data_IF_016102870765
#
_entry.id   IF_016102870765
#
_cell.length_a   1.000
_cell.length_b   1.000
_cell.length_c   1.000
_cell.angle_alpha   90.00
_cell.angle_beta   90.00
_cell.angle_gamma   90.00
#
_symmetry.space_group_name_H-M   'P 1'
#
loop_
_entity.id
_entity.type
_entity.pdbx_description
1 polymer ?
#
# COMPACT_ATOMS: atom_id res chain seq x y z
N UNK A 1 2.00 -16.81 -60.85
CA UNK A 1 0.20 -16.63 -60.44
C UNK A 1 -1.16 -15.30 -60.06
N UNK A 2 -1.52 -15.55 -61.06
CA UNK A 2 -2.94 -14.71 -60.90
C UNK A 2 -3.45 -14.84 -59.49
N UNK A 3 -3.53 -13.97 -58.74
CA UNK A 3 -4.75 -14.02 -57.28
C UNK A 3 -6.20 -13.83 -57.32
N UNK A 4 -6.83 -14.39 -57.93
CA UNK A 4 -8.28 -14.78 -58.12
C UNK A 4 -8.97 -13.53 -56.96
N UNK A 5 -10.07 -12.76 -57.50
CA UNK A 5 -10.54 -11.93 -57.21
C UNK A 5 -11.29 -12.08 -55.60
N UNK A 6 -11.69 -13.34 -55.58
CA UNK A 6 -12.35 -13.41 -54.12
C UNK A 6 -10.92 -13.37 -52.98
N UNK A 7 -9.87 -13.77 -53.43
CA UNK A 7 -8.71 -14.03 -52.82
C UNK A 7 -8.40 -12.30 -52.69
N UNK A 8 -8.30 -11.79 -53.60
CA UNK A 8 -8.01 -10.04 -52.96
C UNK A 8 -9.21 -9.38 -51.40
N UNK A 9 -10.41 -10.14 -51.90
CA UNK A 9 -11.55 -8.82 -50.64
C UNK A 9 -11.13 -9.74 -49.34
N UNK A 10 -10.97 -11.21 -49.70
CA UNK A 10 -10.57 -11.86 -48.10
C UNK A 10 -9.45 -11.08 -47.26
N UNK A 11 -8.06 -10.66 -48.32
CA UNK A 11 -7.17 -10.10 -47.99
C UNK A 11 -7.53 -8.51 -47.37
N UNK A 12 -8.49 -7.60 -48.06
CA UNK A 12 -8.78 -6.52 -47.66
C UNK A 12 -9.40 -6.54 -46.21
N UNK A 13 -10.81 -7.31 -46.42
CA UNK A 13 -11.45 -7.78 -45.02
C UNK A 13 -10.57 -8.07 -43.88
N UNK A 14 -9.45 -9.13 -43.94
CA UNK A 14 -8.36 -9.36 -42.98
C UNK A 14 -8.12 -8.02 -42.51
N UNK A 15 -6.96 -7.36 -43.61
CA UNK A 15 -6.47 -6.13 -43.01
C UNK A 15 -6.91 -5.40 -42.16
N UNK A 16 -8.31 -4.93 -42.89
CA UNK A 16 -9.61 -3.92 -42.03
C UNK A 16 -9.85 -4.76 -40.90
N UNK A 17 -10.24 -5.96 -40.49
CA UNK A 17 -10.13 -6.30 -39.27
C UNK A 17 -9.46 -6.45 -38.47
N UNK A 18 -7.74 -6.39 -38.71
CA UNK A 18 -6.45 -6.54 -37.87
C UNK A 18 -6.68 -4.84 -37.50
N UNK A 19 -6.55 -3.50 -38.98
CA UNK A 19 -6.68 -2.49 -38.59
C UNK A 19 -7.53 -2.35 -37.61
N UNK A 20 -8.91 -2.64 -37.05
CA UNK A 20 -9.72 -2.25 -36.32
C UNK A 20 -9.15 -2.80 -34.83
N UNK A 21 -8.97 -4.04 -34.80
CA UNK A 21 -8.49 -4.53 -33.77
C UNK A 21 -7.51 -4.04 -32.89
N UNK A 22 -6.18 -3.33 -33.84
CA UNK A 22 -5.07 -2.58 -33.84
C UNK A 22 -5.52 -1.29 -32.99
N UNK A 23 -6.57 -0.75 -33.21
CA UNK A 23 -6.89 0.43 -33.15
C UNK A 23 -7.72 0.63 -32.07
N UNK A 24 -8.53 -0.08 -31.55
CA UNK A 24 -9.48 -0.62 -30.51
C UNK A 24 -8.31 -1.22 -29.31
N UNK A 25 -7.26 -2.15 -29.59
CA UNK A 25 -6.06 -1.96 -28.83
C UNK A 25 -5.27 -0.82 -28.02
N UNK A 26 -4.93 -0.24 -29.09
CA UNK A 26 -3.75 0.86 -28.61
C UNK A 26 -4.99 2.39 -27.61
N UNK A 27 -6.04 2.20 -28.04
CA UNK A 27 -6.62 3.50 -27.73
C UNK A 27 -8.02 3.45 -26.52
N UNK A 28 -8.59 1.91 -26.62
CA UNK A 28 -9.70 1.74 -25.93
C UNK A 28 -9.09 0.87 -24.73
N UNK A 29 -8.38 -0.17 -25.29
CA UNK A 29 -7.92 -1.20 -23.82
C UNK A 29 -7.59 -0.19 -22.94
N UNK A 30 -6.39 0.78 -22.80
CA UNK A 30 -5.58 1.49 -21.61
C UNK A 30 -6.65 2.98 -20.98
N UNK A 31 -7.28 3.03 -21.90
CA UNK A 31 -8.41 3.90 -21.27
C UNK A 31 -9.44 3.26 -20.27
N UNK A 32 -9.96 1.67 -20.56
CA UNK A 32 -10.86 1.02 -19.79
C UNK A 32 -10.05 0.57 -18.46
N UNK A 33 -8.62 0.11 -18.48
CA UNK A 33 -8.22 -0.60 -18.18
C UNK A 33 -7.38 0.79 -16.72
N UNK A 34 -7.16 2.17 -17.12
CA UNK A 34 -6.87 3.01 -16.20
C UNK A 34 -8.29 3.72 -15.43
N UNK A 35 -10.01 3.00 -16.03
CA UNK A 35 -10.76 3.96 -15.39
C UNK A 35 -11.19 2.53 -14.72
N UNK A 36 -11.07 1.19 -14.61
CA UNK A 36 -10.57 0.30 -14.12
C UNK A 36 -10.19 0.39 -12.45
N UNK A 37 -8.95 0.35 -12.96
CA UNK A 37 -7.98 0.81 -11.60
C UNK A 37 -7.97 1.97 -11.05
N UNK A 38 -8.47 2.75 -11.18
CA UNK A 38 -8.75 4.30 -10.91
C UNK A 38 -10.18 3.66 -9.73
N UNK A 39 -11.07 3.23 -10.01
CA UNK A 39 -12.33 2.51 -9.53
C UNK A 39 -12.08 1.83 -8.31
N UNK A 40 -11.17 1.08 -8.72
CA UNK A 40 -10.43 -0.24 -7.81
C UNK A 40 -9.54 0.34 -6.13
N UNK A 41 -9.20 1.75 -6.71
CA UNK A 41 -8.23 2.36 -5.41
C UNK A 41 -9.09 2.52 -4.54
N UNK A 42 -8.39 2.18 -3.54
CA UNK A 42 -9.17 2.02 -1.88
C UNK A 42 -9.05 3.80 -1.57
N UNK A 43 -7.38 4.36 -1.92
CA UNK A 43 -7.92 6.01 -1.44
C UNK A 43 -6.89 6.52 -2.81
N UNK A 44 -7.29 7.62 -3.14
CA UNK A 44 -6.92 8.69 -4.24
C UNK A 44 -5.78 9.73 -3.42
N UNK A 45 -4.77 9.24 -2.75
CA UNK A 45 -3.82 10.27 -2.16
C UNK A 45 -2.66 9.31 -2.41
N UNK A 46 -1.54 10.01 -2.96
CA UNK A 46 -0.39 9.56 -3.00
C UNK A 46 0.63 9.59 -1.60
N UNK A 47 1.35 8.51 -1.03
CA UNK A 47 1.88 8.31 -0.16
C UNK A 47 3.13 9.30 0.30
N UNK A 48 3.44 10.19 0.02
CA UNK A 48 4.43 11.19 -0.32
C UNK A 48 3.60 12.29 0.31
N UNK A 49 2.38 12.67 -0.17
CA UNK A 49 1.38 13.56 0.95
C UNK A 49 0.64 13.41 2.69
N UNK A 50 1.32 12.15 2.58
CA UNK A 50 1.01 11.78 4.14
C UNK A 50 1.72 12.76 5.22
N UNK A 51 1.22 13.54 6.39
CA UNK A 51 2.05 13.60 7.02
C UNK A 51 2.65 13.01 8.57
N UNK A 52 1.18 12.75 8.87
CA UNK A 52 1.03 11.72 10.34
C UNK A 52 0.27 10.49 9.71
N UNK A 53 0.60 9.37 10.31
CA UNK A 53 -0.47 8.27 10.27
C UNK A 53 -0.40 7.71 12.08
N UNK A 54 -1.25 6.64 12.48
CA UNK A 54 -1.18 5.76 13.10
C UNK A 54 -1.84 4.64 12.84
N UNK A 55 -1.42 3.61 13.29
CA UNK A 55 -1.53 2.53 13.13
C UNK A 55 -2.57 1.76 15.24
N UNK A 56 -3.62 1.74 14.55
CA UNK A 56 -3.84 1.30 15.89
C UNK A 56 -4.70 -0.36 15.67
N UNK A 57 -3.87 -1.15 16.77
CA UNK A 57 -4.48 -2.68 16.95
C UNK A 57 -4.77 -3.02 18.13
N UNK A 58 -5.42 -3.99 18.41
CA UNK A 58 -5.81 -4.44 20.18
C UNK A 58 -4.34 -4.52 21.13
N UNK A 59 -3.55 -4.60 20.76
CA UNK A 59 -2.30 -5.00 21.43
C UNK A 59 -1.78 -3.60 21.32
N UNK A 60 -1.44 -2.35 20.59
CA UNK A 60 -1.07 -1.03 20.60
C UNK A 60 -1.40 -0.31 20.07
N UNK A 61 -1.11 1.14 20.04
CA UNK A 61 -1.28 2.50 19.27
C UNK A 61 0.11 2.67 19.16
N UNK A 62 0.34 2.81 17.65
CA UNK A 62 1.71 3.71 16.88
C UNK A 62 1.29 4.71 16.20
N UNK A 63 1.94 5.91 16.92
CA UNK A 63 1.75 6.95 16.14
C UNK A 63 3.21 7.63 15.66
N UNK A 64 2.96 8.06 14.15
CA UNK A 64 4.45 8.49 13.61
C UNK A 64 3.99 10.08 12.72
N UNK A 65 4.98 10.57 12.58
CA UNK A 65 5.50 12.10 12.12
C UNK A 65 6.59 11.84 10.74
N UNK A 66 5.94 12.60 9.74
CA UNK A 66 7.46 12.75 8.91
C UNK A 66 8.06 13.89 9.05
N UNK A 67 9.78 13.74 9.19
CA UNK A 67 10.31 14.29 8.82
C UNK A 67 11.08 15.08 7.88
N UNK A 68 10.92 16.14 7.68
CA UNK A 68 11.10 16.46 6.01
C UNK A 68 12.61 16.43 6.04
N UNK A 69 13.64 15.99 5.25
CA UNK A 69 14.91 16.16 4.72
C UNK A 69 15.28 17.73 4.45
N UNK A 70 16.49 18.22 4.91
CA UNK A 70 16.59 19.74 4.65
C UNK A 70 17.54 19.35 3.13
N UNK A 71 17.50 20.00 2.05
CA UNK A 71 18.18 20.41 1.08
C UNK A 71 18.35 18.76 0.14
N UNK A 72 17.75 18.54 -0.34
CA UNK A 72 17.39 17.21 -1.08
C UNK A 72 17.87 15.96 -0.82
N UNK A 73 18.35 15.78 0.49
CA UNK A 73 18.11 14.48 1.30
C UNK A 73 16.71 13.66 1.37
N UNK A 74 16.79 12.42 1.76
CA UNK A 74 15.13 11.71 1.64
C UNK A 74 14.36 11.73 3.38
N UNK A 75 13.58 12.57 3.06
CA UNK A 75 12.65 12.61 4.26
C UNK A 75 12.26 11.09 4.60
N UNK A 76 12.32 10.94 6.42
CA UNK A 76 12.53 10.19 7.04
C UNK A 76 11.26 9.88 8.28
N UNK A 77 11.02 8.90 8.96
CA UNK A 77 10.10 9.11 9.89
C UNK A 77 10.23 9.11 11.30
N UNK A 78 9.73 9.44 12.37
CA UNK A 78 9.66 9.54 13.62
C UNK A 78 8.23 8.93 13.94
N UNK A 79 9.06 7.58 15.32
CA UNK A 79 7.43 7.01 16.32
C UNK A 79 7.64 8.07 17.21
N UNK A 80 6.70 8.58 17.62
CA UNK A 80 5.91 9.19 18.98
C UNK A 80 5.32 8.70 19.49
N UNK A 81 4.64 7.45 19.19
CA UNK A 81 3.58 6.76 20.64
C UNK A 81 4.34 5.00 20.18
N UNK A 82 4.32 4.33 20.96
CA UNK A 82 4.69 4.35 22.38
C UNK A 82 5.60 5.08 23.15
N UNK A 83 6.87 5.26 22.15
CA UNK A 83 8.08 5.77 22.51
C UNK A 83 8.42 6.63 21.29
N UNK A 84 9.36 7.83 21.92
CA UNK A 84 9.75 8.39 20.67
C UNK A 84 11.33 7.59 20.16
N UNK A 85 11.50 7.79 18.90
CA UNK A 85 12.35 6.75 18.06
C UNK A 85 12.11 7.29 16.44
N UNK A 86 13.53 7.06 15.93
CA UNK A 86 13.92 6.95 14.59
C UNK A 86 12.68 5.13 14.17
N UNK A 87 11.68 5.75 13.48
CA UNK A 87 11.10 4.72 12.78
C UNK A 87 11.88 4.09 11.84
N UNK A 88 11.65 2.83 11.67
CA UNK A 88 12.46 1.65 10.30
C UNK A 88 11.69 2.18 9.21
N UNK A 89 12.40 2.65 8.32
CA UNK A 89 11.79 3.54 6.96
C UNK A 89 11.40 2.19 5.87
N UNK A 90 11.58 0.61 6.16
CA UNK A 90 10.95 0.19 5.41
C UNK A 90 9.60 -0.47 6.07
N UNK A 91 9.69 -0.86 7.62
CA UNK A 91 8.10 -0.78 7.84
C UNK A 91 6.84 0.18 7.89
N UNK A 92 7.71 1.55 7.42
CA UNK A 92 6.37 2.35 7.19
C UNK A 92 6.25 2.68 5.92
N UNK A 93 6.98 2.91 4.71
CA UNK A 93 7.40 2.50 3.70
C UNK A 93 6.07 1.62 2.65
N UNK A 94 6.64 0.00 3.31
CA UNK A 94 5.63 -0.85 2.90
C UNK A 94 4.12 -0.70 3.18
N UNK A 95 3.92 0.00 4.55
CA UNK A 95 2.14 0.50 4.97
C UNK A 95 1.93 1.48 4.07
N UNK A 96 2.60 2.72 3.75
CA UNK A 96 2.42 3.53 3.33
C UNK A 96 1.95 3.57 1.88
N UNK A 97 2.50 3.14 0.96
CA UNK A 97 2.94 2.27 -0.42
C UNK A 97 1.36 1.60 -0.24
N UNK A 98 1.06 0.43 0.56
CA UNK A 98 -0.19 -0.38 0.42
C UNK A 98 -1.51 0.63 0.58
N UNK A 99 -1.30 1.78 1.42
CA UNK A 99 -2.02 2.43 1.38
C UNK A 99 -2.34 3.55 0.12
N UNK A 100 -1.26 4.46 -0.89
CA UNK A 100 -1.24 4.99 -1.53
C UNK A 100 -1.89 4.33 -3.26
N UNK A 101 -1.10 2.99 -2.89
CA UNK A 101 -1.39 2.27 -4.42
C UNK A 101 -2.95 0.89 -4.16
N UNK A 102 -3.17 1.01 -3.24
CA UNK A 102 -4.07 -0.49 -2.80
C UNK A 102 -4.94 -0.38 -3.47
N UNK A 103 -5.81 -1.52 -3.64
CA UNK A 103 -6.54 -1.47 -4.93
C UNK A 103 -7.65 -2.67 -3.72
N UNK A 104 -9.18 -2.52 -4.42
CA UNK A 104 -10.19 -3.86 -3.09
C UNK A 104 -10.34 -4.60 -4.44
N UNK A 105 -10.44 -5.62 -4.17
CA UNK A 105 -10.94 -6.47 -5.06
C UNK A 105 -12.37 -6.56 -5.71
N UNK A 106 -13.21 -6.57 -4.60
CA UNK A 106 -14.98 -6.09 -4.81
C UNK A 106 -15.54 -5.41 -3.28
N UNK A 107 -16.62 -4.79 -3.40
CA UNK A 107 -17.22 -3.85 -2.74
C UNK A 107 -18.70 -4.87 -2.31
N UNK A 108 -18.64 -4.78 -1.06
CA UNK A 108 -20.25 -5.94 -1.06
C UNK A 108 -21.30 -4.48 0.15
N UNK A 109 -22.20 -4.08 0.04
CA UNK A 109 -22.71 -3.33 1.17
C UNK A 109 -23.70 -4.08 1.57
N UNK A 110 -23.47 -3.70 3.44
CA UNK A 110 -23.91 -5.21 4.24
C UNK A 110 -25.04 -3.70 5.28
N UNK A 111 -25.36 -4.27 6.40
CA UNK A 111 -26.46 -3.95 7.26
C UNK A 111 -25.80 -3.62 8.44
N UNK A 112 -25.88 -2.39 9.33
CA UNK A 112 -24.90 -2.37 10.45
C UNK A 112 -24.80 -3.67 11.34
N UNK A 113 -26.31 -4.75 11.41
CA UNK A 113 -26.43 -6.04 12.04
C UNK A 113 -25.24 -6.82 11.58
N UNK A 114 -24.41 -6.75 10.40
CA UNK A 114 -23.22 -7.33 9.70
C UNK A 114 -22.27 -7.77 10.21
N UNK A 115 -21.75 -6.92 10.88
CA UNK A 115 -20.98 -6.38 10.96
C UNK A 115 -19.63 -7.33 11.64
N UNK A 116 -20.28 -7.95 12.49
CA UNK A 116 -19.95 -9.33 13.00
C UNK A 116 -19.62 -10.44 12.19
N UNK A 117 -20.55 -10.41 10.87
CA UNK A 117 -20.07 -11.44 10.20
C UNK A 117 -18.80 -11.16 9.16
N UNK A 118 -18.61 -9.81 9.12
CA UNK A 118 -17.31 -9.65 8.25
C UNK A 118 -15.79 -9.02 9.40
N UNK A 119 -16.45 -9.30 10.69
CA UNK A 119 -15.17 -9.10 11.37
C UNK A 119 -14.84 -7.60 11.97
N UNK A 120 -15.94 -6.78 11.69
CA UNK A 120 -15.83 -5.39 11.47
C UNK A 120 -16.41 -4.73 13.18
N UNK A 121 -16.91 -5.76 14.07
CA UNK A 121 -17.46 -5.19 15.31
C UNK A 121 -16.28 -4.88 16.13
N UNK A 122 -15.39 -5.95 15.69
CA UNK A 122 -13.55 -6.19 16.47
C UNK A 122 -12.69 -6.40 15.41
N UNK A 123 -12.22 -5.12 15.21
CA UNK A 123 -11.15 -4.67 13.97
C UNK A 123 -9.88 -5.21 14.74
N UNK A 124 -9.37 -5.41 13.94
CA UNK A 124 -8.13 -6.15 13.80
C UNK A 124 -6.62 -5.54 13.82
N UNK A 125 -6.99 -3.96 13.49
CA UNK A 125 -6.04 -2.96 12.87
C UNK A 125 -7.59 -1.88 12.59
N UNK A 126 -6.54 -0.58 13.06
CA UNK A 126 -7.30 0.54 11.86
C UNK A 126 -6.24 1.78 11.58
N UNK A 127 -6.26 2.22 10.54
CA UNK A 127 -4.97 2.70 9.96
C UNK A 127 -5.58 4.26 9.66
N UNK A 128 -5.08 5.14 10.62
CA UNK A 128 -5.21 6.78 9.99
C UNK A 128 -4.41 7.42 9.48
N UNK A 129 -4.89 8.25 8.27
CA UNK A 129 -3.75 9.06 7.90
C UNK A 129 -4.12 10.58 7.45
N UNK A 130 -3.27 11.13 8.08
CA UNK A 130 -3.41 12.83 8.10
C UNK A 130 -2.43 13.56 6.78
N UNK A 131 -3.21 13.91 5.65
CA UNK A 131 -1.96 14.55 4.70
C UNK A 131 -1.59 16.04 4.62
N UNK A 132 -1.40 16.58 4.01
CA UNK A 132 -0.68 18.16 3.99
C UNK A 132 -1.57 18.80 3.82
N UNK A 133 -2.76 18.66 2.99
CA UNK A 133 -4.21 19.46 2.88
C UNK A 133 -4.82 19.25 4.31
N UNK A 134 -4.50 18.80 5.65
CA UNK A 134 -4.93 18.41 7.01
C UNK A 134 -6.46 17.37 6.40
N UNK A 135 -6.80 16.77 5.25
CA UNK A 135 -7.37 15.41 5.19
C UNK A 135 -7.30 14.13 5.51
N UNK A 136 -7.98 13.77 6.20
CA UNK A 136 -7.42 12.76 7.04
C UNK A 136 -8.50 11.46 6.77
N UNK A 137 -7.77 10.17 6.21
CA UNK A 137 -8.12 8.98 6.05
C UNK A 137 -8.15 7.75 6.54
N UNK A 138 -9.07 7.13 6.50
CA UNK A 138 -9.22 6.01 7.93
C UNK A 138 -9.14 5.09 7.41
N UNK A 139 -8.74 3.74 7.24
CA UNK A 139 -8.93 2.33 6.95
C UNK A 139 -9.28 1.33 8.23
N UNK A 140 -10.32 0.88 8.31
CA UNK A 140 -10.54 0.34 9.55
C UNK A 140 -9.96 -1.71 8.88
N UNK A 141 -9.94 -2.26 9.09
CA UNK A 141 -9.23 -4.05 8.48
C UNK A 141 -10.43 -4.77 9.39
N UNK A 142 -11.25 -5.33 9.53
CA UNK A 142 -11.45 -6.18 9.67
C UNK A 142 -10.62 -7.81 10.24
N UNK A 143 -11.40 -8.53 11.31
CA UNK A 143 -10.68 -9.66 11.54
C UNK A 143 -10.91 -11.09 11.14
N UNK A 144 -11.41 -10.84 9.70
CA UNK A 144 -12.38 -12.11 9.08
C UNK A 144 -11.74 -11.46 8.01
N UNK A 145 -11.42 -12.92 7.02
CA UNK A 145 -11.00 -13.52 5.51
C UNK A 145 -12.75 -13.88 4.93
N UNK A 146 -12.36 -13.58 3.65
CA UNK A 146 -13.32 -13.81 2.91
C UNK A 146 -12.89 -15.69 3.03
N UNK A 147 -14.02 -16.17 1.87
CA UNK A 147 -13.76 -17.50 1.74
C UNK A 147 -12.32 -18.24 1.50
N UNK A 148 -11.72 -17.38 0.77
CA UNK A 148 -10.83 -18.01 0.14
C UNK A 148 -8.84 -17.72 0.92
N UNK A 149 -9.76 -16.77 1.75
CA UNK A 149 -8.75 -16.54 2.67
C UNK A 149 -7.56 -15.39 2.05
N UNK A 150 -7.72 -14.63 0.65
CA UNK A 150 -6.87 -14.11 0.45
C UNK A 150 -6.85 -12.55 0.23
N UNK A 151 -8.30 -12.35 1.04
CA UNK A 151 -8.98 -11.08 1.33
C UNK A 151 -9.28 -11.13 2.24
N UNK A 152 -8.86 -9.58 3.31
CA UNK A 152 -9.69 -9.16 4.03
C UNK A 152 -10.87 -8.46 4.16
N UNK A 153 -11.98 -8.44 5.01
CA UNK A 153 -12.84 -7.52 5.04
C UNK A 153 -12.50 -5.69 5.45
N UNK A 154 -12.87 -4.80 4.86
CA UNK A 154 -12.37 -3.34 5.57
C UNK A 154 -13.61 -2.33 5.23
N UNK A 155 -13.51 -0.95 5.49
CA UNK A 155 -13.80 -0.10 5.70
C UNK A 155 -12.83 0.90 5.47
N UNK A 156 -12.85 1.86 3.98
CA UNK A 156 -12.46 2.99 4.13
C UNK A 156 -13.53 4.07 4.10
N UNK A 157 -13.01 5.02 5.08
CA UNK A 157 -13.35 5.94 5.61
C UNK A 157 -14.96 5.68 6.54
N UNK A 158 -15.13 4.89 7.17
CA UNK A 158 -16.05 4.77 7.66
C UNK A 158 -16.69 5.87 8.58
N UNK A 159 -17.85 5.57 8.22
CA UNK A 159 -18.95 6.98 9.50
C UNK A 159 -18.97 6.14 10.82
N UNK A 160 -18.82 6.73 11.61
CA UNK A 160 -19.04 6.10 13.17
C UNK A 160 -20.48 5.34 13.33
N UNK A 161 -21.25 6.11 13.07
CA UNK A 161 -22.26 5.47 13.27
C UNK A 161 -23.49 4.74 12.28
N UNK A 162 -23.23 3.86 11.44
CA UNK A 162 -24.09 4.06 9.97
C UNK A 162 -25.68 3.43 10.70
N UNK A 163 -26.65 4.60 10.20
CA UNK A 163 -28.12 3.93 9.92
C UNK A 163 -28.69 3.67 8.64
N UNK A 164 -27.69 3.34 7.46
CA UNK A 164 -28.09 2.49 7.06
C UNK A 164 -26.76 1.26 6.27
N UNK A 165 -26.98 0.93 5.10
CA UNK A 165 -26.26 0.07 4.47
C UNK A 165 -24.91 0.61 4.08
N UNK A 166 -23.72 0.45 3.99
CA UNK A 166 -22.64 1.00 4.09
C UNK A 166 -21.48 -0.08 3.30
N UNK A 167 -20.84 0.45 2.39
CA UNK A 167 -19.66 -0.76 1.74
C UNK A 167 -18.66 -1.21 2.66
N UNK A 168 -18.44 -1.86 2.74
CA UNK A 168 -17.09 -3.51 3.08
C UNK A 168 -16.47 -3.26 1.60
N UNK A 169 -14.84 -3.18 1.94
CA UNK A 169 -14.79 -3.68 0.77
C UNK A 169 -13.09 -4.51 0.95
N UNK A 170 -13.16 -5.74 -0.12
CA UNK A 170 -11.88 -6.45 0.26
C UNK A 170 -10.74 -6.16 -0.01
N UNK A 171 -9.81 -6.03 0.70
CA UNK A 171 -8.20 -5.59 0.49
C UNK A 171 -7.64 -6.86 0.28
N UNK A 172 -6.36 -7.17 -0.01
CA UNK A 172 -5.49 -7.88 0.15
C UNK A 172 -5.02 -8.42 1.67
N UNK A 173 -4.28 -9.51 1.75
CA UNK A 173 -4.06 -10.06 3.14
C UNK A 173 -2.80 -9.14 3.52
N UNK A 174 -2.23 -9.01 2.57
CA UNK A 174 -1.04 -8.17 2.98
C UNK A 174 -1.08 -6.99 3.52
N UNK A 175 -2.22 -6.57 3.75
CA UNK A 175 -2.63 -5.06 4.95
C UNK A 175 -2.57 -5.79 6.31
N UNK A 176 -2.97 -7.08 6.33
CA UNK A 176 -2.69 -7.50 8.06
C UNK A 176 -1.15 -7.45 8.40
N UNK A 177 -0.58 -7.97 7.40
CA UNK A 177 1.02 -8.34 7.75
C UNK A 177 1.63 -6.38 7.74
N UNK A 178 1.37 -5.45 6.93
CA UNK A 178 1.88 -4.42 7.51
C UNK A 178 1.26 -4.07 8.58
N UNK A 179 0.32 -4.32 8.95
CA UNK A 179 -0.37 -3.37 10.70
C UNK A 179 0.00 -4.19 11.50
N UNK A 180 0.15 -5.50 11.47
CA UNK A 180 0.30 -6.64 12.73
C UNK A 180 2.15 -6.63 12.77
N UNK A 181 3.12 -6.05 12.70
CA UNK A 181 4.12 -6.54 13.04
C UNK A 181 4.15 -6.08 14.14
N UNK A 182 5.22 -6.82 14.75
CA UNK A 182 5.85 -6.50 16.37
C UNK A 182 6.77 -4.99 16.48
N UNK A 183 6.50 -4.61 17.84
CA UNK A 183 6.65 -2.92 17.63
C UNK A 183 8.50 -3.08 17.20
N UNK A 184 9.15 -3.85 17.59
CA UNK A 184 10.71 -3.68 17.64
C UNK A 184 10.66 -3.85 15.52
N UNK A 185 9.93 -3.57 14.57
CA UNK A 185 9.92 -3.93 13.51
C UNK A 185 9.81 -2.21 12.85
N UNK A 186 8.70 -1.62 14.20
CA UNK A 186 8.62 -0.29 13.65
C UNK A 186 9.54 0.52 13.94
N UNK A 187 10.63 0.36 14.52
CA UNK A 187 11.82 1.22 15.16
C UNK A 187 12.99 0.95 14.36
N UNK A 188 14.19 1.75 13.77
CA UNK A 188 15.08 1.95 13.23
C UNK A 188 15.93 0.93 14.65
N UNK A 189 16.48 -0.64 13.86
CA UNK A 189 16.91 -1.18 14.70
C UNK A 189 18.47 -0.56 15.22
N UNK A 190 18.62 -0.34 16.20
CA UNK A 190 20.41 -0.19 16.84
C UNK A 190 21.10 -1.25 15.80
N UNK A 191 22.27 -0.70 15.06
CA UNK A 191 23.43 -1.09 14.66
C UNK A 191 24.74 -1.43 15.43
N UNK A 192 24.67 -2.59 15.66
CA UNK A 192 25.55 -3.29 16.65
C UNK A 192 26.43 -2.36 16.75
N UNK A 193 26.91 -1.97 17.49
CA UNK A 193 27.98 -0.85 17.54
C UNK A 193 29.30 -1.82 17.32
N UNK A 194 29.92 -1.43 16.11
CA UNK A 194 31.12 -2.89 15.92
C UNK A 194 31.92 -2.04 16.49
N UNK A 195 32.87 -2.43 17.58
CA UNK A 195 33.54 -2.11 18.38
C UNK A 195 34.63 -2.00 17.25
N UNK A 196 35.63 -0.64 16.98
CA UNK A 196 36.54 -0.74 16.21
C UNK A 196 37.34 -1.33 16.58
N UNK A 197 37.55 -2.70 15.72
CA UNK A 197 38.87 -3.33 16.05
C UNK A 197 40.46 -2.50 15.92
N UNK A 198 41.23 -2.43 16.71
CA UNK A 198 42.30 -1.60 16.79
C UNK A 198 42.55 -1.85 15.51
N UNK A 199 42.95 -0.92 14.85
CA UNK A 199 44.12 -1.04 13.41
C UNK A 199 45.20 -1.56 14.21
N UNK A 200 45.66 -2.92 13.23
CA UNK A 200 46.86 -2.87 13.17
C UNK A 200 48.31 -1.42 13.70
N UNK A 201 48.95 -1.88 14.59
CA UNK A 201 50.03 -1.11 14.71
C UNK A 201 51.03 -1.20 13.56
N UNK A 202 51.91 0.09 13.35
CA UNK A 202 52.97 -0.39 12.22
C UNK A 202 53.90 -1.33 12.23
N UNK A 203 54.15 -2.58 11.80
CA UNK A 203 55.69 -3.21 12.57
C UNK A 203 56.36 -2.22 12.07
N UNK A 204 57.24 -2.46 13.29
CA UNK A 204 58.58 -1.74 13.16
C UNK A 204 59.66 -2.11 11.84
N UNK A 205 60.30 -1.71 10.84
CA UNK A 205 60.90 -2.54 9.64
C UNK A 205 62.23 -2.69 10.27
N UNK A 206 62.83 -3.90 10.19
CA UNK A 206 64.31 -4.03 10.46
C UNK A 206 64.97 -2.82 9.84
N UNK A 207 66.14 -2.09 10.56
CA UNK A 207 67.27 -1.26 10.32
C UNK A 207 68.23 -2.55 9.75
N UNK A 208 68.58 -2.79 8.86
CA UNK A 208 69.92 -3.51 8.48
C UNK A 208 71.06 -2.61 8.17
N UNK A 209 71.37 -3.61 9.66
CA UNK A 209 73.59 -3.70 9.69
C UNK A 209 74.21 -4.30 8.56
#
# INVERSE_FOLDING_TARGET
MKLQKNTLILIAVALSLTGLVSLFEIQVAPQQEAAKDEKQRIFAFKSDRIQFFTVKTPENILTFERVYAKKGGKSSWEMKVPAQAHANQASVDFLLDRLGTGKSDRTINITPSQLAEFGLDKPQATVTVKLDNQETHRLVLGNKTDFSGRFLYAQANPTESPSQNFPVILVPFDFKNATQRPLSEWKKAEEPKTDKKPKPSPTPSPENQ
#
